data_IF_580434780658
#
_entry.id   IF_580434780658
#
_cell.length_a   1.000
_cell.length_b   1.000
_cell.length_c   1.000
_cell.angle_alpha   90.00
_cell.angle_beta   90.00
_cell.angle_gamma   90.00
#
_symmetry.space_group_name_H-M   'P 1'
#
loop_
_entity.id
_entity.type
_entity.pdbx_description
1 polymer ?
#
# COMPACT_ATOMS: atom_id res chain seq x y z
N UNK A 1 65.60 21.47 -176.24
CA UNK A 1 65.12 20.15 -175.79
C UNK A 1 64.28 19.92 -175.26
N UNK A 2 63.04 19.86 -175.49
CA UNK A 2 61.76 19.01 -175.22
C UNK A 2 61.73 18.71 -173.35
N UNK A 3 61.30 19.15 -172.24
CA UNK A 3 61.72 17.80 -171.25
C UNK A 3 60.96 16.71 -171.53
N UNK A 4 61.27 15.55 -171.12
CA UNK A 4 61.14 14.15 -171.32
C UNK A 4 59.63 14.21 -170.71
N UNK A 5 58.50 14.10 -171.29
CA UNK A 5 57.04 13.37 -170.73
C UNK A 5 57.03 13.05 -169.73
N UNK A 6 58.03 11.91 -169.52
CA UNK A 6 57.82 10.60 -168.52
C UNK A 6 58.42 11.19 -166.91
N UNK A 7 59.37 12.37 -167.31
CA UNK A 7 59.66 13.17 -165.83
C UNK A 7 59.04 14.18 -165.53
N UNK A 8 57.98 14.64 -166.09
CA UNK A 8 56.90 15.40 -165.90
C UNK A 8 55.42 14.76 -164.89
N UNK A 9 55.61 13.50 -166.14
CA UNK A 9 54.56 12.82 -164.84
C UNK A 9 54.60 12.50 -163.90
N UNK A 10 56.09 12.16 -164.12
CA UNK A 10 56.35 11.06 -162.43
C UNK A 10 56.53 12.40 -161.06
N UNK A 11 57.22 13.58 -161.41
CA UNK A 11 56.89 14.70 -160.70
C UNK A 11 55.52 15.38 -160.47
N UNK A 12 54.80 14.80 -161.18
CA UNK A 12 52.97 15.25 -160.83
C UNK A 12 52.29 14.02 -159.85
N UNK A 13 52.86 13.13 -160.58
CA UNK A 13 52.49 12.63 -159.36
C UNK A 13 52.99 11.89 -158.28
N UNK A 14 54.13 12.54 -157.69
CA UNK A 14 54.91 12.77 -156.38
C UNK A 14 53.98 13.91 -155.88
N UNK A 15 53.72 14.65 -156.39
CA UNK A 15 53.37 16.00 -155.85
C UNK A 15 51.74 15.53 -155.85
N UNK A 16 50.78 15.18 -156.05
CA UNK A 16 49.89 14.65 -155.89
C UNK A 16 49.70 13.68 -154.53
N UNK A 17 50.87 12.55 -154.42
CA UNK A 17 51.08 12.11 -153.12
C UNK A 17 51.68 12.59 -152.29
N UNK A 18 52.40 13.54 -152.41
CA UNK A 18 52.33 14.70 -151.03
C UNK A 18 51.62 15.58 -150.89
N UNK A 19 50.28 15.74 -152.23
CA UNK A 19 49.00 16.68 -151.28
C UNK A 19 48.06 15.83 -150.39
N UNK A 20 48.27 14.51 -150.85
CA UNK A 20 47.46 13.34 -150.50
C UNK A 20 47.37 13.36 -149.26
N UNK A 21 48.89 12.71 -148.61
CA UNK A 21 49.86 13.11 -147.65
C UNK A 21 49.72 14.02 -146.63
N UNK A 22 49.36 14.75 -147.30
CA UNK A 22 49.00 16.34 -146.42
C UNK A 22 47.91 16.55 -145.68
N UNK A 23 46.85 16.50 -147.01
CA UNK A 23 45.30 16.22 -146.27
C UNK A 23 45.40 15.56 -144.63
N UNK A 24 45.99 13.89 -144.96
CA UNK A 24 45.91 13.15 -144.57
C UNK A 24 46.24 13.17 -142.90
N UNK A 25 47.87 14.26 -143.19
CA UNK A 25 48.12 14.54 -141.93
C UNK A 25 47.47 16.01 -141.01
N UNK A 26 46.89 16.73 -141.51
CA UNK A 26 46.33 17.63 -141.67
C UNK A 26 44.89 17.18 -140.44
N UNK A 27 44.20 16.13 -141.18
CA UNK A 27 43.00 15.33 -141.05
C UNK A 27 43.54 14.73 -139.09
N UNK A 28 44.58 14.03 -139.73
CA UNK A 28 45.04 13.72 -138.25
C UNK A 28 45.63 14.28 -136.75
N UNK A 29 46.11 16.29 -137.15
CA UNK A 29 46.13 17.09 -136.28
C UNK A 29 44.88 17.51 -135.97
N UNK A 30 43.25 17.46 -136.58
CA UNK A 30 42.55 18.15 -136.36
C UNK A 30 42.09 17.00 -134.92
N UNK A 31 41.71 15.49 -135.76
CA UNK A 31 41.48 14.57 -135.11
C UNK A 31 42.44 14.89 -133.20
N UNK A 32 43.47 15.34 -133.58
CA UNK A 32 44.36 14.95 -132.45
C UNK A 32 43.88 16.11 -131.49
N UNK A 33 44.10 17.54 -131.98
CA UNK A 33 43.37 18.38 -131.23
C UNK A 33 41.87 18.55 -130.48
N UNK A 34 40.73 17.55 -131.73
CA UNK A 34 40.12 17.24 -130.70
C UNK A 34 39.98 17.04 -129.46
N UNK A 35 40.49 15.60 -129.82
CA UNK A 35 40.80 14.45 -128.48
C UNK A 35 41.79 15.09 -127.36
N UNK A 36 42.31 16.06 -127.62
CA UNK A 36 43.11 17.39 -126.37
C UNK A 36 42.34 17.88 -125.83
N UNK A 37 41.51 18.33 -126.77
CA UNK A 37 40.31 19.17 -125.87
C UNK A 37 39.30 18.43 -125.58
N UNK A 38 38.90 17.43 -125.72
CA UNK A 38 38.21 16.21 -124.64
C UNK A 38 38.94 15.80 -123.46
N UNK A 39 40.11 15.56 -123.81
CA UNK A 39 40.81 15.23 -122.52
C UNK A 39 41.64 16.64 -121.24
N UNK A 40 41.25 17.59 -122.08
CA UNK A 40 41.35 19.07 -121.42
C UNK A 40 40.05 19.30 -120.50
N UNK A 41 38.71 18.91 -120.48
CA UNK A 41 37.23 19.06 -120.40
C UNK A 41 37.22 18.12 -119.51
N UNK A 42 37.75 16.60 -119.46
CA UNK A 42 37.42 15.62 -118.72
C UNK A 42 38.10 15.90 -117.22
N UNK A 43 39.69 16.68 -117.50
CA UNK A 43 40.55 16.52 -116.87
C UNK A 43 39.54 18.11 -115.40
N UNK A 44 39.49 18.88 -116.18
CA UNK A 44 39.15 19.56 -115.05
C UNK A 44 37.60 19.56 -114.54
N UNK A 45 36.93 18.63 -114.79
CA UNK A 45 35.36 18.03 -114.43
C UNK A 45 36.08 17.14 -113.28
N UNK A 46 37.28 16.21 -113.18
CA UNK A 46 37.88 15.53 -112.38
C UNK A 46 38.48 16.06 -110.90
N UNK A 47 39.29 17.24 -111.84
CA UNK A 47 39.49 18.41 -110.35
C UNK A 47 38.65 18.51 -109.34
N UNK A 48 37.10 19.14 -110.33
CA UNK A 48 36.53 19.84 -109.78
C UNK A 48 35.72 18.47 -108.63
N UNK A 49 35.52 17.45 -109.20
CA UNK A 49 35.11 16.25 -108.82
C UNK A 49 36.18 16.25 -106.98
N UNK A 50 37.28 16.08 -107.55
CA UNK A 50 38.32 15.95 -106.18
C UNK A 50 38.22 16.91 -105.22
N UNK A 51 38.17 18.34 -106.04
CA UNK A 51 38.13 19.31 -104.83
C UNK A 51 36.77 19.18 -103.93
N UNK A 52 35.86 18.84 -104.53
CA UNK A 52 33.97 18.30 -103.65
C UNK A 52 34.49 16.91 -102.56
N UNK A 53 34.99 16.00 -103.13
CA UNK A 53 35.58 15.11 -102.41
C UNK A 53 36.61 15.09 -101.34
N UNK A 54 37.09 15.99 -101.51
CA UNK A 54 37.98 16.84 -99.92
C UNK A 54 37.53 17.89 -99.02
N UNK A 55 36.32 18.19 -99.44
CA UNK A 55 35.37 19.39 -98.97
C UNK A 55 34.90 18.31 -97.71
N UNK A 56 33.79 17.13 -98.53
CA UNK A 56 33.04 16.47 -98.38
C UNK A 56 34.13 15.47 -96.90
N UNK A 57 35.14 15.21 -97.38
CA UNK A 57 36.05 14.47 -96.33
C UNK A 57 36.48 15.21 -95.07
N UNK A 58 36.70 16.20 -95.33
CA UNK A 58 36.81 16.89 -94.29
C UNK A 58 35.64 17.29 -93.22
N UNK A 59 34.75 17.61 -94.05
CA UNK A 59 33.19 17.74 -93.46
C UNK A 59 32.93 16.33 -92.53
N UNK A 60 33.19 15.05 -92.69
CA UNK A 60 33.19 13.91 -92.30
C UNK A 60 34.04 13.84 -91.08
N UNK A 61 35.54 14.27 -91.20
CA UNK A 61 35.79 14.51 -89.97
C UNK A 61 35.64 15.25 -89.04
N UNK A 62 35.72 16.34 -88.90
CA UNK A 62 35.08 17.04 -88.08
C UNK A 62 33.90 16.80 -87.32
N UNK A 63 32.41 16.06 -88.20
CA UNK A 63 31.83 15.28 -87.35
C UNK A 63 32.27 13.91 -86.54
N UNK A 64 32.84 13.01 -87.41
CA UNK A 64 33.35 12.21 -86.50
C UNK A 64 33.99 12.71 -85.23
N UNK A 65 34.79 13.36 -85.27
CA UNK A 65 35.33 14.24 -83.86
C UNK A 65 34.94 14.81 -83.02
N UNK A 66 33.64 15.44 -83.36
CA UNK A 66 32.68 15.74 -82.82
C UNK A 66 31.32 14.65 -81.78
N UNK A 67 31.60 14.01 -82.50
CA UNK A 67 30.32 12.51 -81.94
C UNK A 67 31.46 12.04 -80.80
N UNK A 68 32.75 11.72 -81.48
CA UNK A 68 33.75 11.36 -80.58
C UNK A 68 33.24 12.06 -79.17
N UNK A 69 33.34 13.35 -79.01
CA UNK A 69 33.70 14.03 -77.96
C UNK A 69 31.93 14.23 -77.33
N UNK A 70 30.87 13.88 -77.78
CA UNK A 70 30.06 13.54 -77.07
C UNK A 70 29.76 12.36 -76.60
N UNK A 71 30.22 11.10 -76.92
CA UNK A 71 30.05 9.59 -77.04
C UNK A 71 31.11 10.08 -75.54
N UNK A 72 32.66 10.68 -75.11
CA UNK A 72 33.83 10.51 -74.40
C UNK A 72 32.10 11.13 -73.30
N UNK A 73 31.73 12.47 -73.43
CA UNK A 73 31.07 13.26 -72.34
C UNK A 73 29.50 12.33 -71.87
N UNK A 74 28.74 11.66 -72.36
CA UNK A 74 27.90 10.63 -72.22
C UNK A 74 28.63 9.54 -71.24
N UNK A 75 29.91 9.21 -71.38
CA UNK A 75 30.59 8.18 -70.75
C UNK A 75 30.86 8.72 -69.34
N UNK A 76 31.11 9.59 -69.43
CA UNK A 76 31.28 10.13 -67.78
C UNK A 76 30.07 10.51 -66.71
N UNK A 77 29.05 10.97 -67.86
CA UNK A 77 27.98 11.34 -67.42
C UNK A 77 27.31 10.09 -66.57
N UNK A 78 27.26 8.87 -67.17
CA UNK A 78 26.96 7.87 -67.00
C UNK A 78 27.72 7.20 -66.20
N UNK A 79 28.99 7.13 -65.33
CA UNK A 79 29.82 6.91 -64.89
C UNK A 79 29.73 7.56 -63.44
N UNK A 80 29.35 8.73 -63.56
CA UNK A 80 28.87 9.95 -62.32
C UNK A 80 27.26 9.18 -61.76
N UNK A 81 27.03 9.12 -62.97
CA UNK A 81 25.20 8.54 -62.37
C UNK A 81 25.28 6.99 -61.96
N UNK A 82 25.97 6.26 -62.20
CA UNK A 82 26.52 4.70 -61.34
C UNK A 82 26.69 4.79 -59.97
N UNK A 83 27.80 6.09 -59.96
CA UNK A 83 28.28 6.32 -58.81
C UNK A 83 27.15 6.76 -57.49
N UNK A 84 26.37 7.97 -57.96
CA UNK A 84 25.58 8.24 -57.20
C UNK A 84 24.48 7.30 -56.95
N UNK A 85 23.85 6.48 -57.96
CA UNK A 85 22.84 5.53 -57.49
C UNK A 85 23.28 4.39 -56.78
N UNK A 86 24.96 4.01 -56.81
CA UNK A 86 25.89 2.99 -55.65
C UNK A 86 25.35 4.04 -54.46
N UNK A 87 26.16 5.17 -53.95
CA UNK A 87 25.90 5.61 -52.82
C UNK A 87 24.58 5.86 -52.08
N UNK A 88 23.59 6.15 -53.51
CA UNK A 88 21.60 6.70 -52.88
C UNK A 88 21.13 4.75 -51.99
N UNK A 89 21.50 3.56 -52.73
CA UNK A 89 21.27 2.48 -52.24
C UNK A 89 22.15 2.15 -50.62
N UNK A 90 23.33 2.59 -50.79
CA UNK A 90 23.98 2.06 -49.49
C UNK A 90 23.44 3.34 -48.33
N UNK A 91 22.63 4.43 -48.70
CA UNK A 91 22.23 5.44 -47.90
C UNK A 91 20.73 4.57 -47.25
N UNK A 92 20.34 3.97 -48.58
CA UNK A 92 19.29 3.62 -48.14
C UNK A 92 19.09 2.00 -47.11
N UNK A 93 19.81 1.65 -47.42
CA UNK A 93 20.31 0.22 -46.75
C UNK A 93 20.30 0.80 -45.24
N UNK A 94 21.45 1.51 -45.24
CA UNK A 94 21.43 2.21 -43.50
C UNK A 94 20.33 2.89 -43.23
N UNK A 95 19.62 3.09 -43.56
CA UNK A 95 18.48 3.52 -43.22
C UNK A 95 17.15 3.19 -42.75
N UNK A 96 17.27 1.47 -44.02
CA UNK A 96 16.22 0.77 -43.56
C UNK A 96 17.12 -0.05 -42.48
N UNK A 97 17.78 -0.46 -41.84
CA UNK A 97 18.32 -0.62 -40.73
C UNK A 97 18.37 0.25 -39.56
N UNK A 98 18.42 1.33 -39.54
CA UNK A 98 17.95 2.43 -38.59
C UNK A 98 16.48 2.14 -38.28
N UNK A 99 15.74 1.99 -38.83
CA UNK A 99 14.22 1.95 -39.37
C UNK A 99 13.44 0.75 -38.49
N UNK A 100 14.59 -0.36 -38.94
CA UNK A 100 14.06 -1.45 -37.93
C UNK A 100 14.80 -1.42 -36.34
N UNK A 101 15.53 -0.97 -36.60
CA UNK A 101 16.43 -0.78 -34.66
C UNK A 101 15.52 0.12 -33.85
N UNK A 102 14.84 1.64 -34.60
CA UNK A 102 14.31 1.80 -33.83
C UNK A 102 12.72 1.13 -33.44
N UNK A 103 12.24 0.49 -34.34
CA UNK A 103 11.15 -0.65 -34.52
C UNK A 103 10.95 -1.45 -33.58
N UNK A 104 12.48 -1.84 -33.61
CA UNK A 104 12.50 -2.96 -32.13
C UNK A 104 12.37 -1.63 -30.87
N UNK A 105 13.18 -0.99 -30.63
CA UNK A 105 13.23 -0.21 -29.37
C UNK A 105 11.72 0.49 -29.15
N UNK A 106 10.94 0.80 -29.94
CA UNK A 106 9.60 1.45 -30.10
C UNK A 106 8.60 -0.32 -28.95
N UNK A 107 9.01 -1.30 -29.98
CA UNK A 107 8.37 -2.51 -29.35
C UNK A 107 8.26 -3.05 -27.73
N UNK A 108 10.55 -2.53 -28.12
CA UNK A 108 10.20 -3.02 -26.01
C UNK A 108 9.83 -1.79 -25.34
N UNK A 109 10.15 -0.44 -25.83
CA UNK A 109 9.46 0.14 -24.77
C UNK A 109 8.16 -0.27 -24.52
N UNK A 110 6.87 -0.30 -25.64
CA UNK A 110 6.16 -0.97 -25.25
C UNK A 110 5.74 -2.14 -24.66
N UNK A 111 6.66 -2.84 -24.84
CA UNK A 111 6.75 -4.09 -23.57
C UNK A 111 7.30 -3.48 -22.11
N UNK A 112 7.93 -2.64 -21.89
CA UNK A 112 8.55 -2.29 -21.09
C UNK A 112 7.82 -0.92 -20.10
N UNK A 113 6.88 -0.38 -21.15
CA UNK A 113 5.98 0.40 -20.33
C UNK A 113 4.93 -0.06 -20.30
N UNK A 114 5.01 -0.73 -19.19
CA UNK A 114 3.69 -1.32 -18.01
C UNK A 114 2.50 -1.03 -18.92
N UNK A 115 2.11 -1.59 -19.42
CA UNK A 115 0.40 -1.75 -20.31
C UNK A 115 -0.20 -1.30 -19.31
N UNK A 116 -0.92 -0.35 -19.75
CA UNK A 116 -2.27 0.51 -19.03
C UNK A 116 -3.17 -0.34 -18.52
N UNK A 117 -3.19 -1.61 -18.68
CA UNK A 117 -4.28 -2.50 -18.11
C UNK A 117 -3.24 -3.18 -17.21
N UNK A 118 -2.13 -3.42 -16.97
CA UNK A 118 -1.30 -4.13 -15.78
C UNK A 118 -0.90 -3.13 -14.82
N UNK A 119 -1.05 -1.77 -14.96
CA UNK A 119 -0.88 -0.69 -13.72
C UNK A 119 -2.65 -0.86 -13.38
N UNK A 120 -3.44 -0.98 -14.10
CA UNK A 120 -4.59 -1.07 -13.72
C UNK A 120 -5.03 -1.98 -12.96
N UNK A 121 -4.47 -3.20 -13.54
CA UNK A 121 -4.71 -4.81 -12.92
C UNK A 121 -4.22 -4.46 -10.63
N UNK A 122 -3.03 -4.03 -11.31
CA UNK A 122 -2.07 -3.51 -9.74
C UNK A 122 -2.32 -2.67 -9.04
N UNK A 123 -3.76 -1.65 -9.40
CA UNK A 123 -4.02 -0.22 -8.42
C UNK A 123 -5.24 -1.20 -8.36
N UNK A 124 -6.22 -2.01 -9.27
CA UNK A 124 -7.46 -2.86 -8.75
C UNK A 124 -6.99 -3.76 -7.75
N UNK A 125 -5.65 -4.58 -7.42
CA UNK A 125 -5.45 -5.71 -6.46
C UNK A 125 -4.79 -4.73 -5.28
N UNK A 126 -4.31 -3.28 -5.20
CA UNK A 126 -3.83 -2.66 -3.98
C UNK A 126 -5.38 -2.30 -3.17
N UNK A 127 -6.35 -1.74 -4.56
CA UNK A 127 -7.66 -1.33 -3.71
C UNK A 127 -8.43 -2.29 -2.90
N UNK A 128 -8.41 -3.52 -3.65
CA UNK A 128 -9.17 -4.92 -2.83
C UNK A 128 -8.13 -5.31 -1.42
N UNK A 129 -6.60 -5.22 -1.39
CA UNK A 129 -6.10 -5.05 -0.03
C UNK A 129 -6.21 -4.13 1.11
N UNK A 130 -6.53 -2.99 0.36
CA UNK A 130 -6.69 -1.48 0.85
C UNK A 130 -8.12 -1.32 1.85
N UNK A 131 -9.17 -1.51 1.22
CA UNK A 131 -10.16 -2.46 1.76
C UNK A 131 -10.08 -3.54 2.97
N UNK A 132 -9.69 -4.37 2.36
CA UNK A 132 -9.33 -5.52 3.89
C UNK A 132 -8.72 -5.39 4.41
N UNK A 133 -7.80 -4.32 4.21
CA UNK A 133 -7.26 -4.09 5.41
C UNK A 133 -8.13 -3.08 6.41
N UNK A 134 -8.49 -2.32 5.73
CA UNK A 134 -9.57 -1.45 6.56
C UNK A 134 -10.68 -1.79 7.24
N UNK A 135 -11.69 -2.95 6.56
CA UNK A 135 -12.06 -3.72 7.66
C UNK A 135 -11.88 -5.16 8.59
N UNK A 136 -10.36 -5.14 8.56
CA UNK A 136 -9.66 -5.63 9.57
C UNK A 136 -9.45 -4.57 10.70
N UNK A 137 -8.56 -3.53 10.19
CA UNK A 137 -9.03 -2.47 11.39
C UNK A 137 -10.38 -2.14 12.19
N UNK A 138 -11.13 -2.01 11.34
CA UNK A 138 -12.62 -2.12 12.24
C UNK A 138 -13.01 -2.99 13.23
N UNK A 139 -12.52 -4.23 12.73
CA UNK A 139 -13.09 -5.24 13.44
C UNK A 139 -12.78 -4.98 14.93
N UNK A 140 -10.78 -5.08 14.54
CA UNK A 140 -9.72 -4.91 15.80
C UNK A 140 -10.64 -3.29 16.77
N UNK A 141 -10.76 -2.62 15.77
CA UNK A 141 -11.02 -1.18 17.03
C UNK A 141 -12.37 -1.55 17.73
N UNK A 142 -13.29 -2.28 17.31
CA UNK A 142 -14.30 -2.55 17.82
C UNK A 142 -14.20 -3.43 18.99
N UNK A 143 -13.11 -4.65 18.78
CA UNK A 143 -12.51 -5.81 19.84
C UNK A 143 -12.16 -4.53 21.00
N UNK A 144 -11.38 -3.66 20.49
CA UNK A 144 -10.87 -2.59 21.68
C UNK A 144 -11.24 -2.00 22.41
N UNK A 145 -12.84 -1.64 21.93
CA UNK A 145 -13.79 -0.66 22.81
C UNK A 145 -14.23 -1.55 23.57
N UNK A 146 -14.59 -3.27 22.85
CA UNK A 146 -15.26 -4.36 24.10
C UNK A 146 -14.49 -4.28 25.47
N UNK A 147 -13.16 -4.37 25.03
CA UNK A 147 -12.43 -4.55 26.16
C UNK A 147 -12.42 -3.20 27.02
N UNK A 148 -12.29 -2.33 26.36
CA UNK A 148 -11.98 -1.18 27.40
C UNK A 148 -13.64 -1.01 28.28
N UNK A 149 -14.78 -1.07 27.80
CA UNK A 149 -15.64 -1.48 28.73
C UNK A 149 -16.07 -2.07 29.61
N UNK A 150 -16.06 -3.80 29.29
CA UNK A 150 -14.65 -4.47 30.04
C UNK A 150 -14.29 -4.19 31.71
N UNK A 151 -13.05 -3.33 31.31
CA UNK A 151 -11.59 -2.56 32.33
C UNK A 151 -12.67 -2.25 33.04
N UNK A 152 -13.62 -0.78 32.19
CA UNK A 152 -14.15 0.17 33.20
C UNK A 152 -15.11 -0.66 34.13
N UNK A 153 -15.88 -1.25 33.77
CA UNK A 153 -16.38 -2.32 34.44
C UNK A 153 -15.85 -2.94 35.92
N UNK A 154 -15.03 -3.65 35.29
CA UNK A 154 -14.20 -4.51 36.39
C UNK A 154 -13.71 -2.95 37.47
N UNK A 155 -13.01 -2.28 36.96
CA UNK A 155 -12.65 -1.27 37.94
C UNK A 155 -13.56 -0.73 38.91
N UNK A 156 -15.00 -0.19 38.32
CA UNK A 156 -16.63 0.02 38.73
C UNK A 156 -16.22 -0.83 40.14
N UNK A 157 -15.79 -2.43 39.64
CA UNK A 157 -16.61 -3.12 41.06
C UNK A 157 -15.41 -3.49 42.32
N UNK A 158 -13.96 -2.98 41.48
CA UNK A 158 -12.66 -3.24 42.58
C UNK A 158 -13.60 -2.36 43.23
N UNK A 159 -13.67 -0.79 42.72
CA UNK A 159 -13.72 -0.03 43.80
C UNK A 159 -14.64 -0.05 44.74
N UNK A 160 -15.81 -0.89 44.59
CA UNK A 160 -17.43 -1.30 45.04
C UNK A 160 -16.46 -2.26 46.54
N UNK A 161 -15.77 -3.64 45.91
CA UNK A 161 -15.12 -4.19 46.83
C UNK A 161 -14.66 -3.76 47.81
N UNK A 162 -13.57 -2.80 47.38
CA UNK A 162 -12.80 -1.76 48.24
C UNK A 162 -13.15 -0.89 49.15
N UNK A 163 -14.69 -0.51 48.47
CA UNK A 163 -15.04 0.11 49.90
C UNK A 163 -15.63 -0.44 50.63
N UNK A 164 -16.68 -1.95 50.30
CA UNK A 164 -16.97 -2.75 51.29
C UNK A 164 -15.98 -3.63 52.17
N UNK A 165 -14.84 -3.64 51.71
CA UNK A 165 -13.57 -3.92 52.67
C UNK A 165 -13.51 -3.10 53.54
N UNK A 166 -12.91 -1.53 53.09
CA UNK A 166 -13.05 -0.50 53.85
C UNK A 166 -14.24 -0.54 55.08
N UNK A 167 -15.30 -1.17 54.62
CA UNK A 167 -16.38 -0.87 55.75
C UNK A 167 -16.49 -1.87 56.75
N UNK A 168 -15.97 -3.19 56.54
CA UNK A 168 -15.69 -4.31 57.67
C UNK A 168 -15.04 -4.66 57.92
N UNK A 169 -13.33 -3.53 57.53
CA UNK A 169 -12.28 -3.62 58.61
C UNK A 169 -12.38 -2.67 60.03
N UNK A 170 -13.41 -1.53 59.31
CA UNK A 170 -14.46 -0.64 60.22
C UNK A 170 -14.86 -1.11 61.55
N UNK A 171 -15.89 -1.72 61.14
CA UNK A 171 -17.07 -2.91 61.63
C UNK A 171 -16.30 -3.60 62.65
N UNK A 172 -14.96 -4.87 62.28
CA UNK A 172 -14.04 -5.46 62.63
C UNK A 172 -13.28 -4.60 63.86
N UNK A 173 -13.06 -3.59 63.78
CA UNK A 173 -12.32 -2.58 64.77
C UNK A 173 -13.38 -2.35 66.12
N UNK A 174 -14.36 -1.96 65.89
CA UNK A 174 -15.47 -1.72 66.44
C UNK A 174 -15.95 -2.85 67.42
N UNK A 175 -15.58 -3.80 66.83
CA UNK A 175 -15.83 -5.15 67.61
C UNK A 175 -14.90 -6.17 68.44
N UNK A 176 -13.34 -5.61 68.07
CA UNK A 176 -12.13 -5.52 68.10
C UNK A 176 -12.49 -4.90 69.64
N UNK A 177 -12.58 -3.90 70.11
CA UNK A 177 -12.74 -2.37 70.70
C UNK A 177 -13.90 -2.90 71.82
N UNK A 178 -15.10 -3.42 71.60
CA UNK A 178 -15.88 -3.76 72.68
C UNK A 178 -15.91 -5.07 72.62
N UNK A 179 -15.11 -6.51 72.36
CA UNK A 179 -14.78 -7.19 73.20
C UNK A 179 -13.99 -6.96 74.17
N UNK A 180 -12.74 -5.93 73.93
CA UNK A 180 -11.28 -5.83 74.76
C UNK A 180 -12.27 -5.04 75.62
N UNK A 181 -13.47 -4.02 75.62
CA UNK A 181 -14.52 -3.20 76.84
C UNK A 181 -14.84 -4.53 78.16
N UNK A 182 -15.72 -5.44 76.81
CA UNK A 182 -16.23 -6.85 77.76
C UNK A 182 -15.63 -7.58 78.77
N UNK A 183 -14.09 -7.75 78.27
CA UNK A 183 -12.90 -8.69 78.71
C UNK A 183 -12.31 -7.83 80.10
N UNK A 184 -12.29 -6.27 80.13
CA UNK A 184 -11.96 -5.56 80.96
C UNK A 184 -13.10 -5.91 82.12
N UNK A 185 -14.36 -5.04 81.80
CA UNK A 185 -15.70 -5.76 82.87
C UNK A 185 -15.61 -7.17 83.13
N UNK A 186 -15.51 -7.44 82.57
CA UNK A 186 -15.51 -9.07 83.25
C UNK A 186 -14.09 -9.65 84.00
N UNK A 187 -13.34 -9.08 84.20
CA UNK A 187 -12.28 -8.84 84.99
C UNK A 187 -12.59 -8.22 86.33
N UNK A 188 -13.06 -6.87 85.99
CA UNK A 188 -13.72 -6.34 87.32
C UNK A 188 -14.19 -6.92 88.02
N UNK A 189 -15.41 -7.69 87.72
CA UNK A 189 -16.31 -8.58 88.24
C UNK A 189 -15.56 -9.50 88.79
N UNK A 190 -14.97 -10.00 88.08
CA UNK A 190 -14.12 -11.85 88.88
C UNK A 190 -13.07 -11.04 89.91
N UNK A 191 -13.06 -10.03 90.03
CA UNK A 191 -11.67 -9.73 91.18
C UNK A 191 -13.12 -8.92 92.69
N UNK A 192 -14.36 -9.33 92.40
CA UNK A 192 -14.96 -8.86 93.68
C UNK A 192 -15.18 -9.80 94.40
N UNK A 193 -14.86 -10.11 95.51
CA UNK A 193 -14.47 -11.15 96.38
C UNK A 193 -15.55 -10.95 97.69
N UNK A 194 -16.26 -9.65 97.41
CA UNK A 194 -16.91 -9.51 98.39
C UNK A 194 -18.40 -8.60 97.64
N UNK A 195 -19.98 -9.00 97.91
CA UNK A 195 -21.09 -8.14 97.80
C UNK A 195 -21.05 -7.62 98.58
N UNK A 196 -21.29 -6.09 98.45
CA UNK A 196 -21.97 -5.12 99.46
C UNK A 196 -23.21 -5.34 99.54
N UNK A 197 -23.88 -5.17 101.11
CA UNK A 197 -25.39 -4.73 101.08
C UNK A 197 -26.37 -4.36 100.13
N UNK A 198 -25.45 -3.01 99.40
CA UNK A 198 -26.37 -2.83 98.15
C UNK A 198 -26.13 -3.34 97.10
N UNK A 199 -25.41 -4.44 96.62
CA UNK A 199 -25.21 -5.10 95.64
C UNK A 199 -26.15 -6.10 95.61
N UNK A 200 -26.29 -6.56 96.65
CA UNK A 200 -27.82 -7.71 97.39
C UNK A 200 -28.78 -6.67 97.17
N UNK A 201 -28.63 -5.30 97.81
CA UNK A 201 -30.53 -4.86 97.58
C UNK A 201 -30.70 -4.59 96.21
N UNK A 202 -29.57 -4.14 95.07
CA UNK A 202 -30.23 -3.65 94.00
C UNK A 202 -30.64 -5.06 92.63
N UNK A 203 -29.82 -6.13 93.36
CA UNK A 203 -29.88 -7.40 92.55
C UNK A 203 -31.64 -7.67 93.03
N UNK A 204 -31.61 -7.74 94.23
CA UNK A 204 -33.11 -8.14 95.02
C UNK A 204 -34.68 -7.22 94.24
N UNK A 205 -34.11 -6.11 94.20
CA UNK A 205 -34.70 -4.87 93.34
C UNK A 205 -35.11 -4.89 92.39
N UNK A 206 -33.81 -5.11 91.29
CA UNK A 206 -34.16 -5.33 89.84
C UNK A 206 -35.06 -6.86 89.70
N UNK A 207 -34.71 -7.57 90.57
CA UNK A 207 -35.37 -8.99 90.81
C UNK A 207 -37.12 -8.57 91.12
N UNK A 208 -37.16 -7.85 91.61
CA UNK A 208 -38.60 -7.81 92.25
C UNK A 208 -39.12 -6.99 90.98
N UNK A 209 -38.19 -6.13 90.40
CA UNK A 209 -39.11 -5.17 89.07
C UNK A 209 -39.59 -5.97 88.26
N UNK A 210 -38.51 -6.74 87.67
CA UNK A 210 -38.62 -7.70 86.86
C UNK A 210 -39.78 -8.36 86.71
N UNK A 211 -39.34 -9.31 87.97
CA UNK A 211 -40.81 -10.17 88.51
C UNK A 211 -42.32 -9.18 88.49
N UNK A 212 -42.34 -7.96 88.84
CA UNK A 212 -43.65 -6.97 88.74
C UNK A 212 -43.81 -6.65 87.72
N UNK A 213 -43.15 -6.56 86.04
CA UNK A 213 -43.15 -6.16 85.01
C UNK A 213 -43.69 -7.45 84.10
N UNK A 214 -42.99 -8.93 84.69
CA UNK A 214 -43.78 -9.63 83.81
C UNK A 214 -45.63 -9.94 83.91
N UNK A 215 -46.06 -9.93 82.84
CA UNK A 215 -47.86 -10.17 82.41
C UNK A 215 -47.45 -11.91 83.28
N UNK A 216 -48.54 -11.23 83.60
CA UNK A 216 -49.49 -12.74 84.50
C UNK A 216 -49.99 -13.63 83.19
N UNK A 217 -49.50 -14.78 83.21
CA UNK A 217 -49.71 -15.73 82.38
C UNK A 217 -50.79 -17.01 82.81
N UNK A 218 -51.48 -16.97 83.61
CA UNK A 218 -52.59 -17.88 84.13
C UNK A 218 -53.99 -17.25 84.52
N UNK A 219 -54.00 -16.02 84.72
CA UNK A 219 -54.85 -14.96 85.47
C UNK A 219 -54.65 -13.51 84.62
N UNK A 220 -55.45 -13.17 83.46
CA UNK A 220 -55.32 -12.09 83.19
C UNK A 220 -55.96 -10.98 83.96
N UNK A 221 -56.90 -11.00 85.01
CA UNK A 221 -57.79 -10.64 85.84
C UNK A 221 -57.07 -9.68 87.11
N UNK A 222 -55.46 -10.60 87.26
CA UNK A 222 -54.99 -10.13 88.58
C UNK A 222 -53.41 -10.14 88.10
N UNK A 223 -52.55 -9.51 88.63
CA UNK A 223 -51.53 -9.10 88.78
C UNK A 223 -50.68 -9.57 89.90
N UNK A 224 -50.44 -10.19 90.22
CA UNK A 224 -49.45 -10.56 91.34
C UNK A 224 -47.86 -9.86 91.45
N UNK A 225 -48.06 -8.89 92.34
CA UNK A 225 -46.74 -8.08 92.65
C UNK A 225 -46.00 -7.96 94.51
N UNK A 226 -45.46 -8.31 93.74
CA UNK A 226 -43.87 -8.09 95.50
C UNK A 226 -44.34 -7.11 95.95
N UNK A 227 -45.19 -6.95 96.99
CA UNK A 227 -45.26 -5.96 97.77
C UNK A 227 -44.32 -5.00 98.56
N UNK A 228 -43.41 -6.63 99.62
CA UNK A 228 -42.78 -6.09 100.38
C UNK A 228 -41.82 -7.57 100.72
N UNK A 229 -40.51 -7.35 100.34
CA UNK A 229 -39.35 -7.90 100.64
C UNK A 229 -38.69 -7.78 102.27
N UNK A 230 -38.75 -8.35 103.12
CA UNK A 230 -38.03 -8.00 104.32
C UNK A 230 -37.01 -9.83 104.46
N UNK A 231 -35.86 -9.20 103.70
CA UNK A 231 -34.44 -10.11 103.95
C UNK A 231 -33.67 -10.07 105.61
N UNK A 232 -33.68 -11.01 106.26
CA UNK A 232 -32.91 -10.72 107.11
C UNK A 232 -31.79 -11.80 106.84
N UNK A 233 -30.53 -11.33 106.64
CA UNK A 233 -29.60 -12.21 106.22
C UNK A 233 -28.69 -12.11 107.67
N UNK A 234 -28.17 -13.27 107.96
CA UNK A 234 -27.42 -13.48 108.89
C UNK A 234 -25.98 -14.26 108.38
N UNK A 235 -25.79 -15.01 106.87
CA UNK A 235 -25.01 -15.42 106.69
C UNK A 235 -24.03 -14.47 106.20
N UNK A 236 -22.95 -14.61 106.46
CA UNK A 236 -21.65 -14.23 105.37
C UNK A 236 -21.75 -15.02 103.99
N UNK A 237 -21.33 -14.14 103.08
CA UNK A 237 -21.67 -14.60 101.72
C UNK A 237 -19.91 -14.24 101.35
N UNK A 238 -19.28 -15.84 101.32
CA UNK A 238 -17.72 -15.55 100.85
C UNK A 238 -17.84 -16.35 99.53
N UNK A 239 -16.35 -16.54 99.28
CA UNK A 239 -16.01 -17.11 97.87
C UNK A 239 -14.79 -18.40 98.37
N UNK A 240 -14.94 -19.76 97.74
CA UNK A 240 -14.48 -20.48 97.50
C UNK A 240 -13.67 -21.15 96.35
N UNK A 241 -12.92 -20.55 95.81
CA UNK A 241 -12.77 -20.74 94.53
C UNK A 241 -13.45 -19.74 93.81
N UNK A 242 -13.85 -20.26 92.61
CA UNK A 242 -14.79 -19.66 91.49
C UNK A 242 -16.48 -19.85 92.12
N UNK A 243 -16.73 -20.69 93.25
CA UNK A 243 -18.05 -20.79 93.66
C UNK A 243 -18.33 -20.16 95.03
N UNK A 244 -19.61 -19.42 95.03
CA UNK A 244 -20.67 -18.37 95.85
C UNK A 244 -20.51 -19.69 96.64
N UNK A 245 -19.95 -19.28 97.49
CA UNK A 245 -20.37 -19.82 98.93
C UNK A 245 -20.84 -19.45 100.22
N UNK A 246 -22.09 -19.78 100.64
CA UNK A 246 -23.10 -19.46 102.21
C UNK A 246 -21.93 -20.03 103.40
N UNK A 247 -21.84 -18.71 103.68
CA UNK A 247 -20.89 -19.52 105.01
C UNK A 247 -21.75 -19.33 106.38
N UNK A 248 -22.51 -20.27 106.96
CA UNK A 248 -22.86 -20.15 108.11
C UNK A 248 -22.71 -19.87 108.90
N UNK A 249 -23.39 -19.21 110.16
CA UNK A 249 -22.39 -18.77 111.01
C UNK A 249 -21.81 -19.62 112.31
N UNK A 250 -21.05 -19.28 112.82
CA UNK A 250 -19.96 -20.91 113.80
C UNK A 250 -21.23 -21.09 114.52
N UNK A 251 -21.02 -22.83 114.84
CA UNK A 251 -22.29 -23.12 115.60
C UNK A 251 -22.70 -22.70 117.28
N UNK A 252 -21.67 -21.77 117.77
CA UNK A 252 -21.66 -21.35 119.12
C UNK A 252 -22.70 -20.02 118.78
N UNK A 253 -23.30 -19.61 117.92
CA UNK A 253 -24.46 -18.38 117.37
C UNK A 253 -25.81 -19.13 116.98
N UNK A 254 -25.98 -20.40 117.12
CA UNK A 254 -27.02 -20.71 116.63
C UNK A 254 -28.12 -21.12 117.66
N UNK A 255 -28.56 -20.19 117.59
CA UNK A 255 -30.41 -19.67 118.77
C UNK A 255 -31.60 -19.91 117.50
N UNK A 256 -32.65 -20.15 117.70
CA UNK A 256 -34.02 -20.75 116.62
C UNK A 256 -33.81 -18.89 116.32
N UNK A 257 -33.45 -17.79 116.38
CA UNK A 257 -32.83 -16.69 116.15
C UNK A 257 -32.19 -16.70 114.92
N UNK A 258 -31.15 -17.61 114.68
CA UNK A 258 -29.83 -17.91 113.91
C UNK A 258 -30.16 -17.94 112.27
N UNK A 259 -31.48 -18.35 111.80
CA UNK A 259 -31.48 -18.95 110.78
C UNK A 259 -31.67 -17.47 109.69
N UNK A 260 -31.37 -17.43 108.71
CA UNK A 260 -31.33 -16.55 107.76
C UNK A 260 -32.86 -16.31 107.12
N UNK A 261 -33.72 -15.50 107.50
CA UNK A 261 -35.32 -15.44 106.96
C UNK A 261 -35.28 -14.45 106.05
N UNK A 262 -36.19 -15.30 104.58
CA UNK A 262 -36.59 -14.06 103.75
C UNK A 262 -38.41 -14.69 104.44
N UNK A 263 -38.89 -13.44 104.20
CA UNK A 263 -40.44 -12.78 103.80
C UNK A 263 -40.67 -12.07 102.95
N UNK A 264 -41.58 -12.62 101.95
CA UNK A 264 -41.95 -12.27 100.88
C UNK A 264 -43.56 -11.79 100.94
N UNK A 265 -44.01 -10.67 100.87
CA UNK A 265 -45.50 -10.51 100.40
C UNK A 265 -45.93 -10.33 99.35
N UNK A 266 -46.59 -11.40 99.18
CA UNK A 266 -47.33 -10.99 97.22
C UNK A 266 -48.63 -10.78 97.33
N UNK A 267 -48.96 -10.00 96.75
CA UNK A 267 -49.98 -9.59 96.55
C UNK A 267 -50.59 -9.67 95.69
N UNK A 268 -51.90 -10.33 95.06
CA UNK A 268 -52.84 -10.21 94.38
C UNK A 268 -53.52 -8.55 94.19
N UNK A 269 -53.16 -7.82 92.93
CA UNK A 269 -53.86 -6.86 92.57
C UNK A 269 -54.80 -6.84 90.96
N UNK A 270 -55.97 -6.49 91.21
CA UNK A 270 -56.77 -6.30 89.91
C UNK A 270 -55.27 -5.82 88.70
N UNK A 271 -55.76 -6.48 87.71
CA UNK A 271 -55.28 -6.03 86.58
C UNK A 271 -56.02 -4.66 86.43
N UNK A 272 -54.74 -3.71 86.33
CA UNK A 272 -55.79 -2.39 85.81
C UNK A 272 -56.35 -2.87 84.55
N UNK A 273 -57.48 -2.53 83.90
CA UNK A 273 -57.54 -1.88 83.23
C UNK A 273 -57.96 -0.67 83.26
N UNK A 274 -56.97 -0.11 82.17
CA UNK A 274 -56.98 1.41 81.87
C UNK A 274 -57.74 1.98 81.69
N UNK A 275 -58.95 2.97 81.48
CA UNK A 275 -59.81 3.39 80.28
C UNK A 275 -60.18 3.19 79.18
N UNK A 276 -61.23 2.82 78.41
CA UNK A 276 -61.39 2.37 76.83
C UNK A 276 -60.51 3.54 76.47
#
# INVERSE_FOLDING_TARGET
MAPDIKSIETFRNDLIGLQAEIARKETAISDLTAEKNRLLHDRKGLDGELATARTTLDALREQTQALKGQLDNMAQESLQLKNELSAKNTALSAREKEVSELQKKNATLLKKGVTTETVLTELADMRIQNEFHKNQLLVRNQYMQQIILELENARSTQARFQSEKEGIEKVLKIEQEKRTLLEQELAAVKGRTEFSSSDISDYLNNAIDTFNSQPNLFDSSVNYIISELQVDLKAGIGTIGTDLTMVAPSQAQLTEQGLSSFKFTIRAVPATTGPA
#
